data_IF_955265049951
#
_entry.id   IF_955265049951
#
_cell.length_a   1.000
_cell.length_b   1.000
_cell.length_c   1.000
_cell.angle_alpha   90.00
_cell.angle_beta   90.00
_cell.angle_gamma   90.00
#
_symmetry.space_group_name_H-M   'P 1'
#
loop_
_entity.id
_entity.type
_entity.pdbx_description
1 polymer ?
#
# COMPACT_ATOMS: atom_id res chain seq x y z
N UNK A 1 -7.67 -22.47 8.51
CA UNK A 1 -6.33 -22.34 7.36
C UNK A 1 -7.45 -21.78 5.84
N UNK A 2 -6.58 -20.99 5.58
CA UNK A 2 -7.08 -20.00 4.07
C UNK A 2 -7.20 -21.50 2.93
N UNK A 3 -8.12 -21.55 2.75
CA UNK A 3 -8.69 -22.69 0.98
C UNK A 3 -7.60 -22.19 0.38
N UNK A 4 -7.04 -23.44 -0.31
CA UNK A 4 -6.17 -23.34 -1.23
C UNK A 4 -6.80 -22.47 -2.84
N UNK A 5 -5.45 -21.75 -2.87
CA UNK A 5 -5.48 -20.39 -3.95
C UNK A 5 -6.20 -21.12 -5.50
N UNK A 6 -7.33 -20.74 -5.91
CA UNK A 6 -8.11 -21.20 -7.08
C UNK A 6 -6.14 -21.50 -8.22
N UNK A 7 -6.15 -22.71 -9.34
CA UNK A 7 -4.94 -22.57 -10.05
C UNK A 7 -4.66 -21.65 -10.91
N UNK A 8 -3.31 -21.29 -10.64
CA UNK A 8 -2.85 -19.75 -11.51
C UNK A 8 -3.75 -20.26 -13.06
N UNK A 9 -4.13 -19.75 -13.49
CA UNK A 9 -4.66 -19.48 -15.30
C UNK A 9 -3.77 -18.84 -16.08
N UNK A 10 -2.26 -19.79 -16.40
CA UNK A 10 -1.50 -19.13 -16.76
C UNK A 10 -2.00 -18.58 -18.14
N UNK A 11 -2.00 -17.33 -18.46
CA UNK A 11 -2.96 -16.93 -19.90
C UNK A 11 -1.65 -16.68 -20.89
N UNK A 12 -0.59 -17.39 -21.02
CA UNK A 12 0.40 -16.70 -21.93
C UNK A 12 1.08 -15.75 -21.76
N UNK A 13 0.75 -14.89 -21.03
CA UNK A 13 1.48 -13.64 -21.12
C UNK A 13 2.37 -13.20 -20.17
N UNK A 14 4.05 -13.77 -20.92
CA UNK A 14 5.30 -14.02 -20.21
C UNK A 14 5.67 -12.09 -19.78
N UNK A 15 5.53 -12.33 -18.77
CA UNK A 15 5.71 -10.80 -17.89
C UNK A 15 7.27 -11.04 -18.51
N UNK A 16 7.63 -9.61 -18.81
CA UNK A 16 9.49 -9.52 -19.48
C UNK A 16 10.41 -9.97 -18.12
N UNK A 17 10.79 -10.74 -18.63
CA UNK A 17 12.08 -11.25 -17.73
C UNK A 17 12.41 -10.53 -16.74
N UNK A 18 12.61 -10.63 -15.22
CA UNK A 18 12.75 -9.99 -14.09
C UNK A 18 14.37 -8.94 -14.63
N UNK A 19 13.74 -8.04 -15.26
CA UNK A 19 14.88 -6.91 -15.01
C UNK A 19 15.59 -6.78 -13.95
N UNK A 20 16.74 -7.49 -13.74
CA UNK A 20 17.72 -7.64 -12.69
C UNK A 20 17.90 -6.04 -12.48
N UNK A 21 17.87 -5.59 -11.69
CA UNK A 21 17.90 -3.65 -11.64
C UNK A 21 18.74 -4.41 -10.57
N UNK A 22 20.26 -4.02 -11.28
CA UNK A 22 21.96 -3.64 -10.91
C UNK A 22 22.28 -2.88 -10.75
N UNK A 23 22.48 -2.17 -9.29
CA UNK A 23 22.51 -0.58 -9.65
C UNK A 23 23.64 0.12 -10.40
N UNK A 24 22.72 1.49 -11.21
CA UNK A 24 22.95 2.39 -12.05
C UNK A 24 22.13 2.36 -13.15
N UNK A 25 21.23 2.15 -12.88
CA UNK A 25 20.10 2.99 -14.07
C UNK A 25 19.87 4.33 -13.86
N UNK A 26 19.82 4.70 -12.59
CA UNK A 26 19.70 6.02 -12.50
C UNK A 26 21.10 6.89 -12.05
N UNK A 27 21.08 7.99 -12.78
CA UNK A 27 22.65 9.02 -12.32
C UNK A 27 22.05 10.21 -12.10
N UNK A 28 22.96 11.28 -11.46
CA UNK A 28 23.09 12.36 -10.75
C UNK A 28 21.59 12.61 -10.45
N UNK A 29 21.19 12.35 -9.14
CA UNK A 29 20.19 12.70 -8.79
C UNK A 29 20.52 14.42 -7.49
N UNK A 30 19.80 15.35 -8.40
CA UNK A 30 19.64 16.26 -7.60
C UNK A 30 17.66 16.19 -6.91
N UNK A 31 17.85 16.81 -5.65
CA UNK A 31 16.62 17.09 -4.55
C UNK A 31 16.18 18.03 -4.28
N UNK A 32 15.32 19.04 -4.73
CA UNK A 32 14.67 20.42 -4.22
C UNK A 32 13.31 19.62 -2.90
N UNK A 33 13.55 20.55 -2.16
CA UNK A 33 11.85 20.57 -1.40
C UNK A 33 11.37 21.00 -1.82
N UNK A 34 10.09 20.98 -2.57
CA UNK A 34 9.14 22.12 -2.93
C UNK A 34 7.78 22.31 -1.61
N UNK A 35 7.84 21.88 -1.10
CA UNK A 35 6.96 21.24 0.32
C UNK A 35 7.11 20.67 1.53
N UNK A 36 7.08 21.20 2.40
CA UNK A 36 7.32 20.37 3.79
C UNK A 36 6.18 20.63 4.69
N UNK A 37 4.88 19.90 4.95
CA UNK A 37 4.06 20.09 6.08
C UNK A 37 3.98 18.58 6.37
N UNK A 38 2.36 17.57 6.45
CA UNK A 38 1.91 17.13 6.57
C UNK A 38 2.86 15.93 5.42
N UNK A 39 3.01 15.77 4.77
CA UNK A 39 3.66 15.15 3.47
C UNK A 39 4.81 15.75 2.91
N UNK A 40 5.82 15.79 2.77
CA UNK A 40 6.96 16.26 1.75
C UNK A 40 6.66 16.26 0.45
N UNK A 41 6.92 17.18 -0.90
CA UNK A 41 6.82 17.00 -1.52
C UNK A 41 8.24 17.68 -2.64
N UNK A 42 8.87 16.79 -2.92
CA UNK A 42 10.25 17.19 -3.80
C UNK A 42 10.16 17.02 -4.91
N UNK A 43 11.11 17.55 -5.65
CA UNK A 43 11.55 17.60 -7.21
C UNK A 43 12.78 16.75 -7.36
N UNK A 44 12.85 15.86 -8.40
CA UNK A 44 14.14 14.98 -8.44
C UNK A 44 14.37 14.99 -9.96
N UNK A 45 15.36 15.45 -9.85
CA UNK A 45 16.50 16.05 -11.46
C UNK A 45 17.26 14.61 -11.55
N UNK A 46 17.19 13.46 -12.41
CA UNK A 46 17.93 12.59 -12.62
C UNK A 46 17.64 12.01 -13.94
N UNK A 47 18.87 11.26 -14.42
CA UNK A 47 18.61 10.84 -16.09
C UNK A 47 18.98 9.02 -15.50
N UNK A 48 18.21 8.55 -16.73
CA UNK A 48 18.18 6.91 -16.48
C UNK A 48 18.76 6.15 -17.89
N UNK A 49 18.73 5.00 -17.79
CA UNK A 49 19.45 3.97 -18.60
C UNK A 49 18.22 4.03 -19.49
N UNK A 50 18.00 3.85 -20.88
CA UNK A 50 17.25 3.89 -21.76
C UNK A 50 17.31 1.81 -22.16
N UNK A 51 16.17 1.59 -23.04
CA UNK A 51 16.13 0.19 -23.20
C UNK A 51 17.23 -0.21 -24.66
N UNK A 52 17.75 1.32 -25.43
CA UNK A 52 18.74 1.33 -26.37
C UNK A 52 19.95 0.96 -25.74
N UNK A 53 19.98 1.33 -24.45
CA UNK A 53 21.55 0.65 -23.74
C UNK A 53 22.11 2.89 -23.55
N UNK A 54 21.53 3.77 -23.65
CA UNK A 54 22.07 4.62 -24.02
C UNK A 54 21.05 5.97 -22.45
N UNK A 55 21.82 6.67 -21.85
CA UNK A 55 21.24 7.37 -21.39
C UNK A 55 20.34 8.60 -21.80
N UNK A 56 19.36 8.78 -20.57
CA UNK A 56 18.06 9.93 -21.55
C UNK A 56 18.84 11.23 -20.87
N UNK A 57 18.18 12.20 -21.52
CA UNK A 57 18.18 13.59 -21.05
C UNK A 57 18.10 13.44 -19.78
N UNK A 58 18.52 14.94 -18.69
CA UNK A 58 17.81 15.05 -17.70
C UNK A 58 16.35 15.24 -17.13
N UNK A 59 15.64 14.63 -16.84
CA UNK A 59 14.52 14.45 -16.46
C UNK A 59 14.12 14.70 -15.08
N UNK A 60 13.04 15.86 -15.02
CA UNK A 60 12.68 16.13 -13.37
C UNK A 60 11.45 15.29 -13.18
N UNK A 61 10.77 14.82 -12.41
CA UNK A 61 9.64 14.45 -11.73
C UNK A 61 9.70 15.17 -10.35
N UNK A 62 8.08 15.17 -9.74
CA UNK A 62 7.80 15.41 -8.27
C UNK A 62 7.48 14.42 -7.79
N UNK A 63 7.67 14.14 -6.69
CA UNK A 63 7.64 13.09 -5.67
C UNK A 63 7.22 13.39 -4.43
N UNK A 64 5.80 12.81 -3.64
CA UNK A 64 5.15 13.02 -2.96
C UNK A 64 5.70 12.02 -1.92
N UNK A 65 6.08 12.17 -0.78
CA UNK A 65 6.56 11.62 0.42
C UNK A 65 5.83 11.61 1.52
N UNK A 66 4.72 10.67 1.74
CA UNK A 66 4.37 10.33 3.06
C UNK A 66 3.99 8.84 3.75
N UNK A 67 5.43 8.54 4.20
CA UNK A 67 5.71 7.10 4.86
C UNK A 67 4.98 6.20 3.61
N UNK A 68 5.14 4.86 4.53
CA UNK A 68 4.15 3.67 4.13
C UNK A 68 3.67 3.49 4.99
N UNK A 69 2.54 2.32 4.58
CA UNK A 69 1.33 2.04 5.19
C UNK A 69 0.99 0.68 5.41
N UNK A 70 0.57 -0.04 6.20
CA UNK A 70 -0.41 -1.01 6.01
C UNK A 70 -1.30 -1.46 5.47
N UNK A 71 -2.45 -2.70 5.23
CA UNK A 71 -3.58 -2.75 5.19
C UNK A 71 -4.07 -4.18 5.78
N UNK A 72 -4.93 -4.16 6.20
CA UNK A 72 -5.14 -6.00 6.22
C UNK A 72 -6.57 -6.01 6.11
N UNK A 73 -7.08 -7.15 5.43
CA UNK A 73 -8.32 -7.55 5.19
C UNK A 73 -8.45 -8.77 6.37
N UNK A 74 -9.73 -8.28 7.51
CA UNK A 74 -9.87 -9.12 8.48
C UNK A 74 -10.93 -10.63 7.51
N UNK A 75 -10.70 -11.57 7.56
CA UNK A 75 -11.96 -12.85 7.18
C UNK A 75 -12.24 -13.95 8.12
N UNK A 76 -12.93 -13.83 8.28
CA UNK A 76 -13.96 -15.13 8.87
C UNK A 76 -14.33 -16.41 8.29
N UNK A 77 -13.30 -17.36 7.99
CA UNK A 77 -13.69 -18.49 6.98
C UNK A 77 -14.60 -19.50 7.51
N UNK A 78 -15.10 -18.80 8.89
CA UNK A 78 -16.65 -19.49 8.92
C UNK A 78 -17.43 -19.44 8.36
N UNK A 79 -18.00 -18.38 8.57
CA UNK A 79 -19.47 -17.42 7.87
C UNK A 79 -18.93 -17.10 6.42
N UNK A 80 -17.43 -16.85 6.10
CA UNK A 80 -17.15 -16.55 4.93
C UNK A 80 -17.60 -15.34 4.80
N UNK A 81 -17.56 -14.13 5.48
CA UNK A 81 -17.21 -12.93 5.65
C UNK A 81 -16.03 -11.71 5.78
N UNK A 82 -16.26 -10.73 5.41
CA UNK A 82 -15.02 -9.88 5.57
C UNK A 82 -15.57 -8.68 6.53
N UNK A 83 -14.81 -8.32 7.08
CA UNK A 83 -14.77 -6.79 7.72
C UNK A 83 -14.21 -5.39 7.42
N UNK A 84 -15.45 -4.67 6.76
CA UNK A 84 -14.65 -3.14 6.52
C UNK A 84 -15.34 -2.51 7.08
N UNK A 85 -14.00 -0.99 7.21
CA UNK A 85 -15.05 0.18 7.82
C UNK A 85 -15.32 1.35 7.33
N UNK A 86 -16.20 1.82 7.57
CA UNK A 86 -16.83 3.14 6.58
C UNK A 86 -15.64 4.50 7.36
N UNK A 87 -15.63 4.95 6.58
CA UNK A 87 -14.59 6.25 7.06
C UNK A 87 -14.45 7.61 6.20
N UNK A 88 -14.58 8.48 6.80
CA UNK A 88 -14.89 10.20 6.03
C UNK A 88 -13.14 10.36 5.43
N UNK A 89 -12.91 10.35 3.84
CA UNK A 89 -11.75 10.72 3.41
C UNK A 89 -11.84 12.05 2.48
N UNK A 90 -10.86 12.94 2.41
CA UNK A 90 -10.62 14.17 1.77
C UNK A 90 -10.45 14.16 0.51
N UNK A 91 -9.90 13.17 0.04
CA UNK A 91 -9.82 12.57 -1.66
C UNK A 91 -11.07 13.23 -2.56
N UNK A 92 -12.17 12.51 -2.00
CA UNK A 92 -13.50 12.63 -3.23
C UNK A 92 -14.15 14.25 -2.30
N UNK A 93 -13.68 14.99 -1.80
CA UNK A 93 -14.36 16.15 -1.38
C UNK A 93 -14.46 17.25 -2.64
N UNK A 94 -13.50 17.12 -3.28
CA UNK A 94 -13.41 17.81 -4.60
C UNK A 94 -14.25 17.21 -6.04
N UNK A 95 -15.45 16.02 -5.34
CA UNK A 95 -16.16 15.48 -6.67
C UNK A 95 -17.26 15.32 -6.04
N UNK A 96 -18.16 14.74 -7.49
CA UNK A 96 -19.73 14.46 -7.02
C UNK A 96 -19.64 13.13 -6.30
N UNK A 97 -18.69 12.59 -5.66
CA UNK A 97 -18.91 11.33 -4.89
C UNK A 97 -18.69 11.57 -3.26
N UNK A 98 -19.39 10.64 -2.53
CA UNK A 98 -19.73 10.29 -1.61
C UNK A 98 -18.16 10.46 -0.73
N UNK A 99 -17.73 10.95 0.40
CA UNK A 99 -16.73 10.66 0.91
C UNK A 99 -16.18 9.78 1.92
N UNK A 100 -17.32 8.93 2.34
CA UNK A 100 -17.51 8.17 3.03
C UNK A 100 -17.44 6.81 2.23
N UNK A 101 -16.22 6.37 2.72
CA UNK A 101 -15.85 5.10 1.68
C UNK A 101 -15.64 4.13 2.54
N UNK A 102 -15.96 2.73 2.26
CA UNK A 102 -15.97 1.52 2.51
C UNK A 102 -14.38 0.76 2.45
N UNK A 103 -13.78 0.98 3.17
CA UNK A 103 -12.11 0.10 3.17
C UNK A 103 -11.93 -0.90 3.78
N UNK A 104 -10.65 -1.75 3.53
CA UNK A 104 -10.04 -2.11 4.61
C UNK A 104 -9.57 -1.80 5.59
N UNK A 105 -8.84 -1.94 6.84
CA UNK A 105 -8.17 -1.78 7.87
C UNK A 105 -6.89 -1.54 7.39
N UNK A 106 -6.68 0.07 7.62
CA UNK A 106 -5.09 0.38 6.87
C UNK A 106 -4.70 1.78 8.37
N UNK A 107 -3.23 1.47 8.40
CA UNK A 107 -2.74 2.38 9.62
C UNK A 107 -1.40 2.91 8.76
N UNK A 108 -0.66 3.87 9.11
CA UNK A 108 0.73 4.61 8.78
C UNK A 108 1.80 3.23 9.53
N UNK A 109 2.99 2.33 9.10
CA UNK A 109 4.05 2.45 9.60
C UNK A 109 4.76 3.72 10.31
N UNK A 110 5.17 3.40 11.82
CA UNK A 110 5.96 4.65 12.25
C UNK A 110 7.32 4.13 12.03
N UNK A 111 7.96 5.16 12.40
CA UNK A 111 9.74 4.68 12.73
C UNK A 111 9.94 3.65 13.62
N UNK A 112 10.61 2.53 13.02
CA UNK A 112 11.40 1.61 13.55
C UNK A 112 9.95 0.60 13.83
N UNK A 113 8.79 0.73 13.32
CA UNK A 113 7.56 -0.42 14.03
C UNK A 113 7.44 -1.47 12.46
N UNK A 114 7.50 -2.31 12.89
CA UNK A 114 7.10 -4.07 12.02
C UNK A 114 5.58 -3.98 11.28
N UNK A 115 5.11 -4.22 10.57
CA UNK A 115 4.41 -3.77 9.85
C UNK A 115 3.37 -5.01 10.29
N UNK A 116 3.63 -5.89 10.24
CA UNK A 116 2.88 -6.95 10.85
C UNK A 116 2.07 -6.67 12.64
N UNK A 117 2.90 -5.75 13.23
CA UNK A 117 2.80 -5.43 14.44
C UNK A 117 1.58 -4.16 14.29
N UNK A 118 1.61 -3.44 13.34
CA UNK A 118 0.88 -2.09 13.25
C UNK A 118 -0.74 -2.87 12.37
N UNK A 119 -0.27 -3.90 11.51
CA UNK A 119 -1.79 -4.79 11.24
C UNK A 119 -2.37 -5.36 12.21
N UNK A 120 -1.96 -5.72 12.94
CA UNK A 120 -2.36 -6.27 14.18
C UNK A 120 -2.96 -5.25 15.20
N UNK A 121 -2.54 -4.20 15.55
CA UNK A 121 -3.02 -2.96 16.11
C UNK A 121 -3.91 -2.09 15.18
N UNK A 122 -3.90 -2.03 14.06
CA UNK A 122 -4.67 -1.19 13.47
C UNK A 122 -6.09 -2.26 13.37
N UNK A 123 -6.31 -3.41 13.25
CA UNK A 123 -7.29 -4.58 13.43
C UNK A 123 -8.20 -4.52 14.94
N UNK A 124 -7.33 -3.97 15.83
CA UNK A 124 -8.05 -3.89 17.04
C UNK A 124 -8.53 -2.83 17.66
N UNK A 125 -7.64 -1.37 16.82
CA UNK A 125 -7.96 -0.48 17.40
C UNK A 125 -9.36 0.21 16.22
N UNK A 126 -9.41 -0.37 14.96
CA UNK A 126 -9.98 0.52 13.85
C UNK A 126 -12.04 -0.94 14.17
N UNK A 127 -11.60 -1.99 14.12
CA UNK A 127 -12.59 -2.44 13.95
C UNK A 127 -12.78 -3.60 15.26
N UNK A 128 -12.19 -3.25 16.27
CA UNK A 128 -12.13 -4.17 17.19
C UNK A 128 -11.84 -5.81 17.18
N UNK A 129 -11.16 -6.03 16.15
CA UNK A 129 -10.89 -6.99 15.92
C UNK A 129 -9.76 -8.19 16.29
N UNK A 130 -10.00 -9.13 16.56
CA UNK A 130 -8.46 -9.83 17.37
C UNK A 130 -8.33 -10.90 16.13
N UNK A 131 -7.24 -10.72 15.24
CA UNK A 131 -6.49 -11.26 14.09
C UNK A 131 -5.97 -12.90 15.43
N UNK A 132 -6.16 -13.73 14.82
CA UNK A 132 -5.64 -15.22 15.05
C UNK A 132 -4.34 -15.90 14.23
N UNK A 133 -4.43 -15.28 12.92
CA UNK A 133 -3.37 -16.02 11.93
C UNK A 133 -3.61 -14.29 11.09
N UNK A 134 -2.05 -14.15 10.61
CA UNK A 134 -2.14 -13.43 9.95
C UNK A 134 -1.28 -13.86 8.79
N UNK A 135 -1.82 -13.49 7.13
CA UNK A 135 -0.88 -13.85 6.31
C UNK A 135 -0.50 -12.57 5.54
N UNK A 136 0.89 -12.49 4.56
CA UNK A 136 0.86 -11.43 3.95
C UNK A 136 0.69 -11.76 3.03
N UNK A 137 0.03 -11.03 2.06
CA UNK A 137 -0.42 -11.10 0.47
C UNK A 137 0.95 -10.44 -0.34
N UNK A 138 1.44 -9.66 0.20
CA UNK A 138 2.69 -8.53 -0.55
C UNK A 138 2.95 -6.98 -0.51
N UNK A 139 3.85 -6.62 -0.69
CA UNK A 139 3.81 -5.34 -0.93
C UNK A 139 4.21 -4.68 -2.38
N UNK A 140 3.25 -3.71 -2.69
CA UNK A 140 3.07 -2.45 -3.81
C UNK A 140 3.37 -1.02 -3.22
N UNK A 141 3.62 -0.58 -4.03
CA UNK A 141 3.21 0.58 -4.27
C UNK A 141 1.79 1.85 -4.78
N UNK A 142 0.98 2.48 -4.20
CA UNK A 142 0.40 2.83 -4.15
C UNK A 142 -0.04 3.76 -5.69
N UNK A 143 1.25 4.45 -5.71
CA UNK A 143 1.10 5.13 -6.72
C UNK A 143 2.65 6.00 -7.50
N UNK A 144 3.33 4.41 -7.50
CA UNK A 144 4.65 4.78 -8.24
C UNK A 144 5.18 5.75 -9.13
N UNK A 145 4.29 6.34 -9.60
CA UNK A 145 3.98 7.60 -10.74
C UNK A 145 4.83 9.23 -10.47
N UNK A 146 4.26 9.11 -8.53
CA UNK A 146 4.62 10.25 -8.21
C UNK A 146 4.46 10.04 -6.51
N UNK A 147 4.59 9.07 -6.26
CA UNK A 147 4.38 8.86 -4.39
C UNK A 147 5.50 7.95 -4.43
N UNK A 148 6.01 8.12 -3.56
CA UNK A 148 6.85 6.52 -2.31
C UNK A 148 6.36 5.80 -1.47
N UNK A 149 4.86 6.12 -1.26
CA UNK A 149 4.34 5.22 -0.61
C UNK A 149 3.90 3.37 -0.78
N UNK A 150 4.57 2.92 0.00
CA UNK A 150 3.95 1.04 0.20
C UNK A 150 3.36 0.78 1.13
N UNK A 151 2.62 0.06 0.46
CA UNK A 151 1.60 -0.75 1.32
C UNK A 151 1.80 -2.08 1.24
N UNK A 152 2.24 -2.42 2.57
CA UNK A 152 2.01 -4.20 3.41
C UNK A 152 0.54 -4.70 3.34
N UNK A 153 0.29 -5.27 2.33
CA UNK A 153 -0.81 -5.94 2.24
C UNK A 153 -1.17 -7.38 2.96
N UNK A 154 -2.30 -7.53 4.10
CA UNK A 154 -2.42 -8.76 4.72
C UNK A 154 -4.20 -9.15 4.68
N UNK A 155 -3.99 -10.77 4.28
CA UNK A 155 -5.12 -11.09 5.37
C UNK A 155 -5.53 -11.53 6.54
N UNK A 156 -6.05 -11.15 7.69
CA UNK A 156 -6.22 -11.74 8.82
C UNK A 156 -7.58 -12.32 9.37
N UNK A 157 -6.71 -13.65 9.87
CA UNK A 157 -8.43 -14.54 10.19
C UNK A 157 -9.13 -14.27 11.51
N UNK A 158 -9.76 -14.04 11.78
CA UNK A 158 -10.84 -13.51 12.62
C UNK A 158 -12.59 -14.05 12.88
N UNK A 159 -12.55 -14.44 14.01
CA UNK A 159 -14.11 -14.14 14.22
C UNK A 159 -15.10 -13.37 14.21
N UNK A 160 -16.00 -12.81 13.20
CA UNK A 160 -16.72 -11.66 13.21
C UNK A 160 -17.62 -11.81 13.92
N UNK A 161 -18.38 -12.87 14.99
CA UNK A 161 -19.05 -12.60 15.49
C UNK A 161 -18.69 -11.66 17.09
N UNK A 162 -17.31 -11.63 17.35
CA UNK A 162 -16.96 -10.76 18.34
C UNK A 162 -16.24 -9.05 18.08
N UNK A 163 -16.65 -8.79 17.00
CA UNK A 163 -16.22 -7.36 16.64
C UNK A 163 -17.33 -6.54 17.45
N UNK A 164 -16.44 -5.20 17.11
CA UNK A 164 -17.07 -3.74 18.21
C UNK A 164 -17.15 -3.37 17.35
N UNK A 165 -19.00 -2.84 17.74
CA UNK A 165 -19.46 -1.64 16.37
C UNK A 165 -18.06 -0.41 17.38
N UNK A 166 -16.96 -0.10 17.07
CA UNK A 166 -16.90 1.19 16.85
C UNK A 166 -17.21 2.03 16.26
N UNK A 167 -18.09 2.93 16.41
CA UNK A 167 -18.39 3.93 15.94
C UNK A 167 -17.30 4.94 16.58
N UNK A 168 -16.85 5.56 14.74
CA UNK A 168 -15.98 6.90 15.11
C UNK A 168 -16.82 7.96 14.99
#
# INVERSE_FOLDING_TARGET
>A
VFPDPPAHVDDGRRLPREAKVQGSHIRGRATDVNYDGFFTVRSLAFRHRRFDGDWSEIVTRELVERGHAVAVLPYDPVRDEVILIEQLRVGPLGTEQNPWLLEIIAGMVGKGEEPEQVALREAEEEAGCSVSLLENVGTFFSSPGGCSEQFSLYVGCVDSSQRLDIGG
#
